data_IF_215757747389
#
_entry.id   IF_215757747389
#
_cell.length_a   1.000
_cell.length_b   1.000
_cell.length_c   1.000
_cell.angle_alpha   90.00
_cell.angle_beta   90.00
_cell.angle_gamma   90.00
#
_symmetry.space_group_name_H-M   'P 1'
#
loop_
_entity.id
_entity.type
_entity.pdbx_description
1 polymer ?
#
# COMPACT_ATOMS: atom_id res chain seq x y z
N UNK A 1 50.10 -13.43 -62.94
CA UNK A 1 49.26 -14.14 -62.21
C UNK A 1 48.97 -13.76 -60.97
N UNK A 2 49.69 -13.23 -59.97
CA UNK A 2 49.43 -13.06 -58.36
C UNK A 2 48.48 -11.94 -58.04
N UNK A 3 49.31 -10.93 -59.19
CA UNK A 3 49.12 -9.07 -58.38
C UNK A 3 47.74 -9.04 -59.19
N UNK A 4 47.09 -9.94 -60.19
CA UNK A 4 45.91 -9.60 -60.77
C UNK A 4 44.55 -9.93 -59.61
N UNK A 5 45.29 -11.77 -59.06
CA UNK A 5 44.23 -12.36 -58.06
C UNK A 5 44.19 -11.43 -57.05
N UNK A 6 45.42 -10.65 -56.21
CA UNK A 6 45.14 -9.46 -55.34
C UNK A 6 44.45 -8.40 -55.42
N UNK A 7 44.36 -8.02 -56.72
CA UNK A 7 43.78 -6.35 -57.17
C UNK A 7 42.50 -6.71 -57.01
N UNK A 8 41.46 -8.85 -57.49
CA UNK A 8 40.52 -8.99 -57.71
C UNK A 8 40.04 -9.06 -56.26
N UNK A 9 40.32 -9.96 -55.84
CA UNK A 9 40.39 -10.16 -54.21
C UNK A 9 39.69 -9.00 -53.16
N UNK A 10 40.58 -7.56 -53.55
CA UNK A 10 40.23 -6.24 -52.68
C UNK A 10 39.29 -5.39 -53.52
N UNK A 11 38.90 -5.83 -54.86
CA UNK A 11 38.06 -5.15 -55.17
C UNK A 11 36.54 -6.00 -54.60
N UNK A 12 36.19 -6.85 -55.01
CA UNK A 12 35.78 -7.90 -54.41
C UNK A 12 35.02 -7.55 -52.73
N UNK A 13 36.02 -7.16 -51.74
CA UNK A 13 35.71 -7.42 -50.48
C UNK A 13 35.10 -5.58 -50.49
N UNK A 14 35.79 -4.74 -51.63
CA UNK A 14 35.52 -3.77 -51.36
C UNK A 14 33.86 -3.11 -52.38
N UNK A 15 33.39 -3.95 -52.40
CA UNK A 15 32.16 -4.06 -53.54
C UNK A 15 31.47 -4.30 -52.20
N UNK A 16 31.44 -6.07 -51.95
CA UNK A 16 30.74 -6.11 -50.82
C UNK A 16 30.50 -5.56 -49.75
N UNK A 17 31.25 -5.25 -49.09
CA UNK A 17 31.13 -4.00 -47.93
C UNK A 17 30.07 -2.95 -48.37
N UNK A 18 30.26 -2.61 -49.79
CA UNK A 18 29.49 -1.39 -50.35
C UNK A 18 27.94 -1.27 -50.13
N UNK A 19 28.08 -3.35 -51.02
CA UNK A 19 26.42 -3.28 -51.28
C UNK A 19 26.27 -4.04 -49.65
N UNK A 20 26.63 -4.50 -49.17
CA UNK A 20 26.28 -4.76 -47.46
C UNK A 20 25.98 -3.52 -46.74
N UNK A 21 26.55 -2.14 -47.14
CA UNK A 21 25.96 -0.84 -46.36
C UNK A 21 25.08 -0.11 -47.36
N UNK A 22 24.73 -0.52 -48.33
CA UNK A 22 23.32 -0.12 -48.91
C UNK A 22 22.41 -0.59 -48.71
N UNK A 23 22.43 -1.73 -48.62
CA UNK A 23 21.43 -3.26 -48.69
C UNK A 23 20.44 -2.59 -46.72
N UNK A 24 21.75 -2.48 -45.71
CA UNK A 24 21.71 -1.88 -44.87
C UNK A 24 20.77 -0.82 -44.63
N UNK A 25 20.82 0.45 -45.27
CA UNK A 25 20.53 1.54 -45.49
C UNK A 25 18.89 1.26 -46.25
N UNK A 26 18.61 0.80 -46.95
CA UNK A 26 17.65 0.31 -47.83
C UNK A 26 16.22 -0.62 -46.53
N UNK A 27 17.10 -1.28 -46.01
CA UNK A 27 16.04 -2.43 -44.71
C UNK A 27 15.63 -1.05 -43.45
N UNK A 28 16.95 -0.28 -43.15
CA UNK A 28 16.53 0.80 -42.11
C UNK A 28 15.87 1.64 -42.35
N UNK A 29 15.48 2.18 -43.96
CA UNK A 29 14.10 2.92 -45.08
C UNK A 29 12.79 2.55 -44.74
N UNK A 30 13.35 0.71 -45.00
CA UNK A 30 11.89 0.07 -44.73
C UNK A 30 11.30 -0.07 -43.94
N UNK A 31 11.81 -0.21 -42.53
CA UNK A 31 11.71 -0.43 -41.67
C UNK A 31 10.88 0.83 -40.92
N UNK A 32 11.92 2.23 -41.58
CA UNK A 32 10.90 3.71 -40.84
C UNK A 32 9.87 3.51 -42.00
N UNK A 33 9.91 2.74 -42.63
CA UNK A 33 8.53 3.17 -43.83
C UNK A 33 7.60 2.37 -43.13
N UNK A 34 7.49 1.50 -42.65
CA UNK A 34 6.59 0.17 -42.37
C UNK A 34 6.11 1.32 -40.60
N UNK A 35 7.00 1.68 -39.97
CA UNK A 35 6.37 1.78 -38.62
C UNK A 35 5.29 3.82 -39.13
N UNK A 36 5.78 4.32 -39.98
CA UNK A 36 4.82 5.12 -40.09
C UNK A 36 3.85 4.91 -40.96
N UNK A 37 3.52 3.97 -41.92
CA UNK A 37 2.62 3.57 -42.49
C UNK A 37 2.16 2.98 -41.48
N UNK A 38 2.34 2.23 -40.51
CA UNK A 38 1.35 1.17 -39.54
C UNK A 38 1.14 2.13 -38.71
N UNK A 39 1.58 3.54 -37.93
CA UNK A 39 1.16 4.67 -37.44
C UNK A 39 0.48 5.72 -38.17
N UNK A 40 0.13 5.66 -39.14
CA UNK A 40 -0.59 6.63 -40.23
C UNK A 40 -1.84 5.62 -40.35
N UNK A 41 -1.63 4.48 -40.67
CA UNK A 41 -3.06 3.82 -40.78
C UNK A 41 -4.17 3.57 -39.41
N UNK A 42 -3.19 3.59 -37.79
CA UNK A 42 -3.88 3.53 -36.66
C UNK A 42 -4.35 5.16 -36.15
N UNK A 43 -3.63 6.14 -36.58
CA UNK A 43 -3.51 7.58 -36.32
C UNK A 43 -5.51 7.72 -36.94
N UNK A 44 -5.36 7.24 -38.50
CA UNK A 44 -6.06 8.34 -39.32
C UNK A 44 -7.77 8.31 -38.54
N UNK A 45 -8.13 7.28 -38.17
CA UNK A 45 -9.49 7.42 -37.46
C UNK A 45 -10.07 7.79 -36.72
N UNK A 46 -8.60 8.23 -35.97
CA UNK A 46 -8.68 9.22 -34.70
C UNK A 46 -8.90 10.35 -35.25
N UNK A 47 -7.56 11.04 -35.84
CA UNK A 47 -7.95 12.13 -36.82
C UNK A 47 -8.83 12.87 -37.20
N UNK A 48 -9.34 11.78 -37.87
CA UNK A 48 -10.61 12.19 -38.79
C UNK A 48 -11.79 12.28 -37.63
N UNK A 49 -11.85 11.62 -36.75
CA UNK A 49 -12.72 11.99 -35.43
C UNK A 49 -12.51 13.32 -34.89
N UNK A 50 -11.35 13.95 -34.68
CA UNK A 50 -10.87 15.09 -34.00
C UNK A 50 -10.74 16.13 -35.19
N UNK A 51 -11.54 16.14 -36.12
CA UNK A 51 -11.33 17.53 -37.29
C UNK A 51 -10.48 17.73 -38.09
N UNK A 52 -9.58 16.63 -38.35
CA UNK A 52 -8.38 17.51 -39.16
C UNK A 52 -8.69 17.56 -40.66
N UNK A 53 -9.54 18.05 -41.31
CA UNK A 53 -9.78 18.20 -42.23
C UNK A 53 -8.86 17.90 -43.92
N UNK A 54 -7.67 18.49 -43.71
CA UNK A 54 -6.93 18.66 -44.60
C UNK A 54 -5.36 17.99 -44.16
N UNK A 55 -4.67 17.29 -45.54
CA UNK A 55 -3.65 15.94 -45.41
C UNK A 55 -2.53 17.75 -44.84
N UNK A 56 -2.24 18.39 -45.30
CA UNK A 56 -1.24 19.76 -44.69
C UNK A 56 -1.14 19.47 -43.38
N UNK A 57 -2.40 19.42 -42.67
CA UNK A 57 -2.20 19.60 -41.01
C UNK A 57 -1.83 18.67 -40.16
N UNK A 58 -1.72 17.07 -40.81
CA UNK A 58 -1.26 15.69 -40.31
C UNK A 58 0.51 16.04 -39.74
N UNK A 59 1.22 16.51 -40.29
CA UNK A 59 2.44 16.55 -39.37
C UNK A 59 2.49 17.04 -38.10
N UNK A 60 1.63 18.33 -38.18
CA UNK A 60 1.68 18.85 -37.15
C UNK A 60 1.22 18.36 -35.75
N UNK A 61 -0.33 17.59 -36.30
CA UNK A 61 -0.73 16.93 -35.38
C UNK A 61 0.04 15.37 -34.70
N UNK A 62 0.58 14.50 -35.59
CA UNK A 62 0.87 13.13 -35.18
C UNK A 62 2.67 13.71 -34.22
N UNK A 63 3.14 14.93 -34.82
CA UNK A 63 3.94 15.91 -33.90
C UNK A 63 4.06 15.80 -31.82
N UNK A 64 2.64 16.52 -32.09
CA UNK A 64 2.19 16.97 -31.18
C UNK A 64 1.58 15.30 -30.08
N UNK A 65 1.05 14.70 -30.69
CA UNK A 65 0.44 13.09 -30.22
C UNK A 65 1.83 12.57 -29.95
N UNK A 66 2.52 12.22 -30.94
CA UNK A 66 3.78 11.81 -30.71
C UNK A 66 4.65 12.28 -29.82
N UNK A 67 4.48 13.81 -28.86
CA UNK A 67 5.19 14.14 -28.12
C UNK A 67 4.54 13.72 -27.11
N UNK A 68 3.35 14.24 -27.07
CA UNK A 68 2.68 13.85 -25.72
C UNK A 68 2.05 11.95 -25.25
N UNK A 69 2.43 11.41 -26.44
CA UNK A 69 2.63 9.99 -26.28
C UNK A 69 3.90 9.65 -25.62
N UNK A 70 5.19 10.81 -26.39
CA UNK A 70 6.98 9.98 -26.02
C UNK A 70 6.68 10.69 -24.25
N UNK A 71 6.20 11.96 -24.12
CA UNK A 71 6.25 12.04 -22.63
C UNK A 71 5.38 11.42 -21.56
N UNK A 72 3.92 10.69 -22.28
CA UNK A 72 3.15 9.74 -21.09
C UNK A 72 4.46 8.70 -21.41
N UNK A 73 4.90 8.04 -22.57
CA UNK A 73 5.93 6.70 -22.18
C UNK A 73 7.30 6.89 -21.16
N UNK A 74 7.68 7.97 -21.65
CA UNK A 74 8.65 8.54 -20.30
C UNK A 74 8.71 8.56 -19.32
N UNK A 75 7.11 8.88 -18.28
CA UNK A 75 6.80 9.18 -17.30
C UNK A 75 6.01 7.52 -17.04
N UNK A 76 5.94 6.81 -17.64
CA UNK A 76 5.64 5.51 -17.19
C UNK A 76 6.80 4.30 -17.64
N UNK A 77 7.86 4.71 -17.99
CA UNK A 77 8.88 4.08 -17.88
C UNK A 77 9.89 4.56 -16.94
N UNK A 78 10.07 5.59 -16.26
CA UNK A 78 10.55 6.31 -15.55
C UNK A 78 9.68 5.62 -13.95
N UNK A 79 8.26 6.25 -14.10
CA UNK A 79 7.69 5.26 -13.10
C UNK A 79 7.74 3.99 -12.83
N UNK A 80 8.11 2.70 -13.87
CA UNK A 80 8.22 1.23 -14.06
C UNK A 80 9.76 1.43 -13.47
N UNK A 81 11.16 1.94 -13.80
CA UNK A 81 12.34 2.08 -13.50
C UNK A 81 12.66 2.69 -11.94
N UNK A 82 11.54 3.68 -11.21
CA UNK A 82 11.42 3.89 -9.96
C UNK A 82 10.53 2.79 -9.18
N UNK A 83 9.83 2.02 -9.51
CA UNK A 83 9.29 1.08 -8.58
C UNK A 83 10.25 -0.61 -8.62
N UNK A 84 11.06 -0.55 -9.94
CA UNK A 84 12.07 -1.91 -9.89
C UNK A 84 12.96 -1.14 -8.93
N UNK A 85 13.72 0.87 -8.80
CA UNK A 85 14.71 0.57 -7.60
C UNK A 85 14.03 0.89 -6.48
N UNK A 86 12.79 1.03 -6.72
CA UNK A 86 11.88 1.03 -4.96
C UNK A 86 12.10 -0.37 -5.10
N UNK A 87 11.35 -1.36 -5.09
CA UNK A 87 11.72 -2.65 -4.82
C UNK A 87 12.78 -3.32 -4.26
N UNK A 88 14.17 -3.10 -5.23
CA UNK A 88 15.58 -3.73 -4.88
C UNK A 88 16.00 -3.10 -3.65
N UNK A 89 15.35 -1.43 -3.51
CA UNK A 89 16.18 -0.93 -2.15
C UNK A 89 14.86 -0.97 -0.74
N UNK A 90 13.71 -1.56 -1.04
CA UNK A 90 13.20 -2.06 0.15
C UNK A 90 12.18 -0.26 0.63
N UNK A 91 11.69 0.24 -0.58
CA UNK A 91 11.17 1.26 -0.14
C UNK A 91 9.71 0.89 -0.63
N UNK A 92 9.00 1.01 0.00
CA UNK A 92 7.78 0.74 -0.51
C UNK A 92 6.61 1.79 -0.73
N UNK A 93 6.27 1.87 -1.76
CA UNK A 93 5.47 3.30 -2.28
C UNK A 93 4.24 3.67 -1.19
N UNK A 94 4.31 4.69 -1.14
CA UNK A 94 2.66 5.52 -0.56
C UNK A 94 2.09 5.69 -1.30
N UNK A 95 0.76 4.79 -1.10
CA UNK A 95 -0.44 4.77 -1.48
C UNK A 95 -0.96 3.69 -2.88
N UNK A 96 0.04 2.95 -3.53
CA UNK A 96 -0.21 2.36 -4.51
C UNK A 96 -0.38 0.82 -4.37
N UNK A 97 0.09 0.51 -3.43
CA UNK A 97 -0.18 -1.07 -2.29
C UNK A 97 -0.93 -1.16 -1.43
N UNK A 98 -1.28 -0.10 -0.79
CA UNK A 98 -2.05 0.22 0.28
C UNK A 98 -3.75 -0.09 -0.28
N UNK A 99 -3.72 0.14 -1.95
CA UNK A 99 -5.22 -0.20 -2.41
C UNK A 99 -5.23 -1.77 -2.50
N UNK A 100 -4.41 -2.35 -2.73
CA UNK A 100 -3.86 -3.54 -3.29
C UNK A 100 -4.22 -4.31 -1.91
N UNK A 101 -3.63 -4.14 -0.67
CA UNK A 101 -3.28 -4.97 0.49
C UNK A 101 -4.21 -4.67 1.67
N UNK A 102 -5.92 -4.45 1.07
CA UNK A 102 -6.43 -4.54 2.32
C UNK A 102 -7.03 -5.48 3.10
N UNK A 103 -7.06 -5.78 4.31
CA UNK A 103 -7.24 -7.23 5.27
C UNK A 103 -8.71 -6.46 5.77
N UNK A 104 -9.82 -7.51 5.06
CA UNK A 104 -10.94 -7.35 5.50
C UNK A 104 -11.99 -8.34 5.47
N UNK A 105 -13.22 -8.76 6.33
CA UNK A 105 -14.31 -9.33 6.12
C UNK A 105 -15.43 -8.60 6.06
N UNK A 106 -16.18 -8.79 5.18
CA UNK A 106 -17.47 -8.30 5.24
C UNK A 106 -18.61 -9.05 5.08
N UNK A 107 -19.81 -9.05 5.53
CA UNK A 107 -21.03 -9.95 5.52
C UNK A 107 -21.77 -9.15 4.50
N UNK A 108 -22.12 -9.94 3.36
CA UNK A 108 -22.94 -9.07 2.43
C UNK A 108 -24.40 -9.16 3.00
N UNK A 109 -25.29 -8.64 2.34
CA UNK A 109 -26.91 -8.80 2.72
C UNK A 109 -27.24 -10.29 2.67
N UNK A 110 -27.95 -10.39 4.14
CA UNK A 110 -28.63 -11.61 4.80
C UNK A 110 -29.66 -11.62 3.89
N UNK A 111 -29.49 -13.25 3.71
CA UNK A 111 -30.24 -14.13 2.55
C UNK A 111 -31.64 -15.02 3.43
N UNK A 112 -32.62 -14.51 4.03
CA UNK A 112 -33.72 -15.10 4.72
C UNK A 112 -34.61 -16.11 4.07
N UNK A 113 -34.46 -17.61 4.84
CA UNK A 113 -35.61 -18.25 3.54
C UNK A 113 -36.65 -19.19 5.29
N UNK A 114 -37.31 -19.51 5.04
CA UNK A 114 -38.79 -19.23 3.09
C UNK A 114 -38.66 -17.76 2.86
N UNK A 115 -38.53 -17.73 1.74
CA UNK A 115 -38.62 -15.61 1.70
C UNK A 115 -40.48 -15.25 1.64
N UNK A 116 -40.99 -14.80 2.90
CA UNK A 116 -42.39 -14.73 2.91
C UNK A 116 -42.64 -13.08 2.31
N UNK A 117 -43.78 -13.19 2.47
CA UNK A 117 -44.08 -11.73 2.41
C UNK A 117 -44.09 -10.57 3.16
N UNK A 118 -43.29 -9.34 3.37
CA UNK A 118 -42.94 -8.56 3.78
C UNK A 118 -42.12 -9.22 5.31
N UNK A 119 -41.68 -10.26 5.08
CA UNK A 119 -40.33 -11.06 6.01
C UNK A 119 -41.49 -11.01 7.58
N UNK A 120 -42.97 -12.06 7.25
CA UNK A 120 -43.61 -12.15 8.21
C UNK A 120 -43.57 -13.66 8.78
N UNK A 121 -42.88 -14.17 9.22
CA UNK A 121 -42.84 -15.91 9.92
C UNK A 121 -43.73 -16.11 11.03
N UNK A 122 -44.29 -17.20 10.82
CA UNK A 122 -45.53 -18.10 12.00
C UNK A 122 -44.72 -18.66 13.00
N UNK A 123 -44.51 -18.83 14.12
CA UNK A 123 -43.79 -19.06 15.40
C UNK A 123 -43.56 -20.82 15.17
N UNK A 124 -44.06 -21.66 14.32
CA UNK A 124 -43.79 -22.55 13.92
C UNK A 124 -42.73 -23.16 12.63
N UNK A 125 -42.32 -21.78 12.33
CA UNK A 125 -41.45 -21.74 11.06
C UNK A 125 -39.98 -21.73 11.11
N UNK A 126 -39.00 -22.84 10.87
CA UNK A 126 -37.69 -22.64 10.48
C UNK A 126 -37.28 -21.83 9.56
N UNK A 127 -36.67 -20.28 10.44
CA UNK A 127 -35.87 -20.08 9.23
C UNK A 127 -34.79 -19.95 9.43
N UNK A 128 -33.98 -19.91 7.96
CA UNK A 128 -32.60 -20.10 7.48
C UNK A 128 -32.07 -18.76 7.32
N UNK A 129 -31.03 -17.96 7.45
CA UNK A 129 -29.98 -16.64 7.60
C UNK A 129 -28.87 -17.41 6.60
N UNK A 130 -28.93 -17.01 5.38
CA UNK A 130 -27.22 -17.02 4.71
C UNK A 130 -26.85 -15.95 4.80
N UNK A 131 -25.61 -16.08 4.99
CA UNK A 131 -24.89 -14.72 5.28
C UNK A 131 -23.60 -15.06 4.32
N UNK A 132 -23.67 -14.50 3.01
CA UNK A 132 -22.42 -14.44 1.98
C UNK A 132 -21.46 -14.19 2.63
N UNK A 133 -19.99 -14.19 2.59
CA UNK A 133 -18.84 -13.17 2.88
C UNK A 133 -18.03 -12.87 1.73
N UNK A 134 -17.93 -11.94 1.68
CA UNK A 134 -16.62 -11.57 1.34
C UNK A 134 -15.48 -10.76 2.07
N UNK A 135 -14.34 -11.42 1.69
CA UNK A 135 -13.13 -11.29 2.65
C UNK A 135 -11.93 -10.79 1.37
N UNK A 136 -11.03 -10.16 1.73
CA UNK A 136 -9.88 -9.94 1.67
C UNK A 136 -8.96 -9.96 2.71
N UNK A 137 -7.83 -11.36 2.67
CA UNK A 137 -7.14 -11.40 3.91
C UNK A 137 -5.72 -11.71 3.30
N UNK A 138 -5.11 -10.94 2.74
CA UNK A 138 -3.33 -11.27 2.52
C UNK A 138 -2.83 -12.01 3.67
N UNK A 139 -1.54 -12.83 3.03
CA UNK A 139 -0.99 -13.28 4.27
C UNK A 139 -1.82 -13.48 5.80
N UNK A 140 -2.66 -14.50 5.22
CA UNK A 140 -3.09 -14.75 6.69
C UNK A 140 -2.10 -15.95 7.37
N UNK A 141 -1.59 -15.62 8.59
CA UNK A 141 -0.74 -16.74 8.80
C UNK A 141 -1.99 -17.91 8.79
N UNK A 142 -1.73 -19.11 8.85
CA UNK A 142 -2.40 -20.33 8.94
C UNK A 142 -3.11 -20.49 10.13
N UNK A 143 -2.65 -20.27 11.14
CA UNK A 143 -3.08 -19.85 12.87
C UNK A 143 -4.13 -19.04 13.26
N UNK A 144 -4.94 -17.88 12.12
CA UNK A 144 -5.59 -17.31 12.37
C UNK A 144 -6.96 -17.89 11.84
N UNK A 145 -8.27 -17.68 12.43
CA UNK A 145 -9.51 -17.95 12.60
C UNK A 145 -10.64 -17.17 12.29
N UNK A 146 -11.34 -17.13 11.69
CA UNK A 146 -12.97 -16.40 11.24
C UNK A 146 -13.73 -16.88 12.41
N UNK A 147 -14.14 -16.44 13.17
CA UNK A 147 -15.34 -16.89 14.45
C UNK A 147 -17.26 -16.15 13.96
N UNK A 148 -17.59 -17.06 13.32
CA UNK A 148 -19.27 -16.75 13.63
C UNK A 148 -19.97 -16.87 14.18
N UNK A 149 -20.73 -16.13 14.51
CA UNK A 149 -21.64 -16.30 15.31
C UNK A 149 -23.30 -15.73 14.91
N UNK A 150 -24.57 -16.56 15.47
CA UNK A 150 -25.73 -16.40 14.83
C UNK A 150 -26.16 -16.01 16.07
N UNK A 151 -27.53 -15.46 16.40
CA UNK A 151 -28.14 -14.98 17.42
C UNK A 151 -29.91 -14.66 17.20
N UNK A 152 -30.47 -15.09 17.32
CA UNK A 152 -32.07 -14.04 17.16
C UNK A 152 -32.79 -13.82 18.35
N UNK A 153 -32.99 -12.59 18.58
CA UNK A 153 -34.06 -12.07 19.76
C UNK A 153 -35.39 -13.14 20.61
N UNK A 154 -34.89 -13.71 21.34
CA UNK A 154 -35.91 -14.08 22.04
C UNK A 154 -36.34 -15.62 21.69
N UNK A 155 -35.52 -16.10 20.75
CA UNK A 155 -35.36 -17.33 20.03
C UNK A 155 -34.41 -18.43 20.33
N UNK A 156 -34.19 -19.87 19.77
CA UNK A 156 -33.15 -20.77 19.84
C UNK A 156 -32.23 -20.66 18.49
N UNK A 157 -31.23 -21.31 18.42
CA UNK A 157 -30.42 -21.50 17.39
C UNK A 157 -30.30 -22.81 17.54
N UNK A 158 -31.31 -23.60 16.22
CA UNK A 158 -31.29 -25.07 15.88
C UNK A 158 -30.06 -25.50 15.61
N UNK A 159 -29.51 -24.60 14.07
CA UNK A 159 -27.76 -24.77 13.78
C UNK A 159 -27.16 -23.45 13.07
N UNK A 160 -26.30 -23.83 14.38
CA UNK A 160 -25.37 -22.76 14.18
C UNK A 160 -24.23 -22.90 12.75
N UNK A 161 -23.23 -21.83 12.60
CA UNK A 161 -22.52 -21.43 11.94
C UNK A 161 -21.52 -22.71 11.87
N UNK A 162 -20.89 -23.36 10.79
CA UNK A 162 -19.94 -24.50 10.83
C UNK A 162 -19.14 -23.38 10.54
N UNK A 163 -17.87 -23.34 11.49
CA UNK A 163 -16.41 -22.92 11.05
C UNK A 163 -15.48 -23.41 9.59
N UNK A 164 -15.40 -22.35 9.47
CA UNK A 164 -14.27 -22.60 8.14
C UNK A 164 -12.99 -23.63 8.49
N UNK A 165 -12.85 -24.53 8.10
CA UNK A 165 -11.78 -26.15 8.00
C UNK A 165 -10.53 -24.92 7.67
N UNK A 166 -10.89 -24.15 6.50
CA UNK A 166 -9.38 -23.38 5.83
C UNK A 166 -9.74 -22.14 5.56
N UNK A 167 -9.23 -21.13 6.35
CA UNK A 167 -9.76 -19.52 5.93
C UNK A 167 -8.83 -19.12 4.47
N UNK A 168 -7.99 -19.27 3.71
CA UNK A 168 -7.40 -19.02 2.94
C UNK A 168 -7.85 -19.70 1.81
N UNK A 169 -8.02 -20.96 1.78
CA UNK A 169 -8.56 -21.58 0.60
C UNK A 169 -9.92 -21.67 0.02
N UNK A 170 -10.77 -21.19 1.33
CA UNK A 170 -12.35 -21.10 1.07
C UNK A 170 -13.19 -19.55 0.49
N UNK A 171 -12.44 -18.79 0.96
CA UNK A 171 -12.67 -17.12 1.06
C UNK A 171 -11.83 -16.64 -0.69
N UNK A 172 -10.69 -17.18 -1.06
CA UNK A 172 -10.56 -16.50 -2.27
C UNK A 172 -10.94 -17.22 -3.65
N UNK A 173 -11.86 -18.00 -3.32
CA UNK A 173 -12.56 -18.12 -4.99
C UNK A 173 -14.57 -18.73 -5.05
N UNK A 174 -14.67 -18.62 -3.72
CA UNK A 174 -15.97 -19.42 -3.45
C UNK A 174 -17.24 -19.00 -3.06
N UNK A 175 -17.08 -17.25 -2.04
CA UNK A 175 -18.17 -16.37 -1.55
C UNK A 175 -18.55 -17.90 -0.52
N UNK A 176 -17.91 -17.96 0.31
CA UNK A 176 -18.29 -18.55 1.61
C UNK A 176 -19.75 -18.37 2.31
N UNK A 177 -20.75 -19.12 2.73
CA UNK A 177 -22.09 -18.41 3.14
C UNK A 177 -21.93 -19.08 4.12
N UNK A 178 -22.21 -18.02 5.29
CA UNK A 178 -22.61 -18.80 6.24
C UNK A 178 -24.13 -19.04 7.06
N UNK A 179 -24.77 -20.15 7.13
CA UNK A 179 -25.58 -20.72 7.39
C UNK A 179 -26.26 -20.80 9.21
N UNK A 180 -27.31 -20.02 8.99
CA UNK A 180 -27.55 -20.22 10.84
C UNK A 180 -29.10 -20.97 10.15
N UNK A 181 -29.94 -21.26 10.86
CA UNK A 181 -31.33 -22.12 11.38
C UNK A 181 -31.84 -21.91 12.98
N UNK A 182 -32.97 -21.04 12.35
CA UNK A 182 -33.50 -20.49 13.68
C UNK A 182 -35.01 -20.98 14.21
N UNK A 183 -35.60 -21.34 15.48
CA UNK A 183 -36.79 -21.15 15.49
C UNK A 183 -37.72 -20.12 16.24
N UNK A 184 -38.62 -19.51 16.08
CA UNK A 184 -38.76 -18.21 16.99
C UNK A 184 -39.67 -19.61 18.08
N UNK A 185 -39.99 -18.40 19.53
CA UNK A 185 -41.04 -18.86 20.34
C UNK A 185 -41.82 -18.02 21.05
N UNK A 186 -41.44 -16.37 20.33
CA UNK A 186 -42.44 -15.96 20.31
C UNK A 186 -42.90 -15.10 19.19
N UNK A 187 -44.17 -14.14 19.67
CA UNK A 187 -44.14 -12.60 18.50
C UNK A 187 -43.93 -11.47 18.89
N UNK A 188 -43.30 -11.08 17.61
CA UNK A 188 -43.08 -9.77 17.06
C UNK A 188 -42.22 -9.50 16.46
N UNK A 189 -41.66 -8.20 16.52
CA UNK A 189 -40.60 -7.69 15.86
C UNK A 189 -39.25 -8.08 16.53
N UNK A 190 -38.24 -9.21 15.72
CA UNK A 190 -37.03 -9.75 16.24
C UNK A 190 -36.02 -9.23 15.64
N UNK A 191 -34.70 -9.09 16.03
CA UNK A 191 -33.84 -8.85 15.13
C UNK A 191 -32.76 -10.33 15.21
N UNK A 192 -32.49 -10.77 14.01
CA UNK A 192 -31.23 -11.50 14.09
C UNK A 192 -29.86 -10.91 14.01
N UNK A 193 -29.17 -11.68 14.85
CA UNK A 193 -27.66 -10.98 14.49
C UNK A 193 -26.79 -11.86 14.00
N UNK A 194 -26.02 -11.55 12.76
CA UNK A 194 -25.27 -12.57 12.46
C UNK A 194 -23.36 -11.81 12.70
N UNK A 195 -22.79 -12.07 13.10
CA UNK A 195 -21.37 -11.67 13.55
C UNK A 195 -20.30 -12.65 12.66
N UNK A 196 -19.48 -11.70 12.28
CA UNK A 196 -17.99 -12.39 12.10
C UNK A 196 -16.71 -11.62 12.74
N UNK A 197 -16.27 -12.74 13.50
CA UNK A 197 -14.88 -11.88 13.95
C UNK A 197 -13.66 -12.61 13.95
N UNK A 198 -12.62 -11.63 13.87
CA UNK A 198 -11.25 -12.17 12.99
C UNK A 198 -10.35 -11.40 13.85
N UNK A 199 -8.98 -11.84 14.08
CA UNK A 199 -7.70 -11.24 14.47
C UNK A 199 -7.26 -10.95 12.97
N UNK A 200 -6.78 -9.93 13.37
CA UNK A 200 -5.73 -8.93 12.17
C UNK A 200 -4.65 -8.51 12.84
N UNK A 201 -3.69 -8.27 12.11
CA UNK A 201 -2.25 -7.19 12.52
C UNK A 201 -2.18 -6.36 11.34
N UNK A 202 -2.08 -5.03 11.66
CA UNK A 202 -1.46 -3.82 10.95
C UNK A 202 -0.32 -3.29 11.26
N UNK A 203 0.41 -3.45 10.31
CA UNK A 203 2.27 -2.38 10.59
C UNK A 203 1.65 -1.76 10.07
N UNK A 204 3.06 -0.62 10.54
CA UNK A 204 2.88 0.97 10.02
C UNK A 204 4.74 1.53 10.34
N UNK A 205 5.10 2.30 9.10
CA UNK A 205 6.14 2.91 9.69
C UNK A 205 6.20 4.44 9.21
N UNK A 206 7.48 4.60 9.92
CA UNK A 206 7.60 6.16 9.03
C UNK A 206 9.03 6.31 9.12
N UNK A 207 9.91 7.00 8.05
CA UNK A 207 10.96 7.15 8.10
C UNK A 207 10.89 8.82 8.53
N UNK A 208 11.97 8.95 9.10
CA UNK A 208 12.61 10.44 9.69
C UNK A 208 14.09 10.37 9.60
N UNK A 209 14.14 11.62 8.74
CA UNK A 209 16.05 12.21 8.70
C UNK A 209 16.10 12.73 9.80
N UNK A 210 17.23 12.81 10.65
CA UNK A 210 17.64 13.21 12.01
C UNK A 210 18.90 14.26 11.44
N UNK A 211 19.11 14.92 11.95
CA UNK A 211 20.51 16.38 11.65
C UNK A 211 20.60 16.98 13.05
N UNK A 212 22.13 17.19 13.41
CA UNK A 212 22.33 17.89 14.39
C UNK A 212 21.36 19.35 14.25
N UNK A 213 20.82 20.02 15.14
CA UNK A 213 20.59 20.81 15.17
C UNK A 213 21.41 22.47 15.05
N UNK A 214 22.15 22.72 15.27
CA UNK A 214 22.91 23.91 15.46
C UNK A 214 23.67 23.45 13.63
N UNK A 215 23.96 22.69 13.26
CA UNK A 215 24.36 22.38 11.83
C UNK A 215 23.13 22.30 11.21
N UNK A 216 21.97 22.20 11.23
CA UNK A 216 20.68 22.31 10.57
C UNK A 216 20.28 23.71 10.66
N UNK A 217 20.35 24.61 11.56
CA UNK A 217 20.18 25.97 11.41
C UNK A 217 21.40 26.78 10.97
N UNK A 218 22.79 26.21 10.82
CA UNK A 218 23.66 26.81 10.51
C UNK A 218 23.41 27.48 8.68
N UNK A 219 23.15 25.78 8.41
CA UNK A 219 22.72 25.58 7.06
C UNK A 219 21.23 26.71 6.65
N UNK A 220 20.13 26.35 7.09
CA UNK A 220 19.18 27.18 6.60
C UNK A 220 19.57 28.43 6.47
N UNK A 221 20.96 29.14 7.49
CA UNK A 221 21.22 31.12 7.64
C UNK A 221 21.58 30.77 6.35
N UNK A 222 22.47 29.82 5.89
CA UNK A 222 23.58 29.96 4.73
C UNK A 222 22.49 30.06 3.45
N UNK A 223 21.05 29.82 3.18
CA UNK A 223 20.56 29.94 2.57
C UNK A 223 19.94 28.20 1.84
N UNK A 224 21.06 27.62 2.62
CA UNK A 224 21.07 25.92 1.93
C UNK A 224 19.94 25.36 1.91
N UNK A 225 19.18 24.64 0.87
CA UNK A 225 17.92 23.95 0.88
C UNK A 225 18.04 22.25 1.18
N UNK A 226 18.09 22.21 2.26
CA UNK A 226 18.64 20.81 2.68
C UNK A 226 17.67 19.48 2.56
N UNK A 227 16.57 20.04 1.95
CA UNK A 227 15.42 19.03 1.70
C UNK A 227 16.11 18.42 0.21
N UNK A 228 15.97 19.64 -0.28
CA UNK A 228 16.67 19.17 -2.11
C UNK A 228 18.21 18.95 -2.33
N UNK A 229 19.12 19.39 -1.33
CA UNK A 229 20.38 18.70 -1.61
C UNK A 229 20.37 17.38 -1.07
N UNK A 230 19.91 16.95 0.40
CA UNK A 230 19.71 15.36 0.91
C UNK A 230 18.61 14.66 0.10
N UNK A 231 18.16 14.84 -0.63
CA UNK A 231 17.18 14.35 -1.56
C UNK A 231 16.10 13.96 -0.62
N UNK A 232 15.77 14.58 0.59
CA UNK A 232 14.85 14.24 1.43
C UNK A 232 13.49 14.20 1.10
N UNK A 233 12.57 13.34 1.88
CA UNK A 233 11.39 14.17 1.75
C UNK A 233 11.21 15.53 2.88
N UNK A 234 10.45 16.34 2.44
CA UNK A 234 9.89 18.02 3.87
C UNK A 234 9.04 17.41 4.68
N UNK A 235 8.29 16.49 4.65
CA UNK A 235 7.84 16.02 5.64
C UNK A 235 8.10 14.06 5.76
N UNK A 236 7.95 14.00 7.02
CA UNK A 236 7.61 12.63 6.95
C UNK A 236 6.44 11.80 7.10
N UNK A 237 5.97 10.85 6.15
CA UNK A 237 5.00 10.28 6.16
C UNK A 237 4.77 8.98 6.54
N UNK A 238 3.58 8.70 7.42
CA UNK A 238 3.60 7.37 7.75
C UNK A 238 3.03 6.16 6.24
N UNK A 239 3.16 5.12 6.88
CA UNK A 239 3.10 4.22 5.71
C UNK A 239 2.52 3.08 6.37
N UNK A 240 1.15 2.57 6.28
CA UNK A 240 0.76 1.49 6.93
C UNK A 240 0.16 0.69 6.04
N UNK A 241 0.14 -0.66 6.57
CA UNK A 241 -0.62 -1.91 6.05
C UNK A 241 -2.13 -1.67 5.98
N UNK A 242 -3.31 -1.98 4.93
CA UNK A 242 -4.44 -1.76 4.17
C UNK A 242 -5.01 -2.84 5.77
N UNK A 243 -5.06 -2.78 6.50
CA UNK A 243 -5.77 -3.47 8.39
C UNK A 243 -6.82 -2.35 8.33
N UNK A 244 -7.89 -2.79 9.20
CA UNK A 244 -9.46 -2.30 9.33
C UNK A 244 -8.67 -1.37 10.45
N UNK A 245 -7.71 -1.01 11.22
CA UNK A 245 -7.26 0.03 12.10
C UNK A 245 -6.11 0.27 11.28
N UNK A 246 -5.93 1.37 11.06
CA UNK A 246 -5.00 2.81 10.61
C UNK A 246 -3.85 3.36 11.78
N UNK A 247 -2.54 3.20 11.49
CA UNK A 247 -2.00 3.79 12.70
C UNK A 247 -1.14 5.16 12.23
N UNK A 248 -1.21 5.96 12.08
CA UNK A 248 -0.72 7.27 11.99
C UNK A 248 0.19 7.54 13.08
N UNK A 249 1.32 7.81 12.32
CA UNK A 249 2.64 8.48 13.39
C UNK A 249 3.09 9.78 13.13
N UNK A 250 3.13 10.85 14.39
CA UNK A 250 3.38 11.89 13.53
C UNK A 250 3.77 12.82 12.68
N UNK A 251 3.65 13.49 11.51
CA UNK A 251 4.35 14.20 10.85
C UNK A 251 6.06 14.91 11.50
N UNK A 252 6.92 14.95 11.06
CA UNK A 252 8.24 15.32 11.68
C UNK A 252 8.36 16.47 9.89
N UNK A 253 8.77 17.58 10.14
CA UNK A 253 9.99 18.72 9.56
C UNK A 253 11.28 17.99 9.30
N UNK A 254 11.76 17.36 7.89
CA UNK A 254 12.72 16.89 8.09
C UNK A 254 13.99 17.87 7.50
N UNK A 255 14.96 17.71 7.94
CA UNK A 255 15.58 16.90 8.82
C UNK A 255 15.42 17.22 10.34
N UNK A 256 15.32 16.26 11.13
CA UNK A 256 14.52 16.62 12.74
C UNK A 256 16.11 16.88 13.28
N UNK A 257 15.73 18.02 13.76
CA UNK A 257 17.16 18.66 14.59
C UNK A 257 17.38 18.16 16.23
N UNK A 258 18.28 17.24 16.26
CA UNK A 258 19.02 16.83 17.57
C UNK A 258 19.72 17.71 18.04
N UNK A 259 19.67 17.25 19.38
CA UNK A 259 20.49 18.41 20.49
C UNK A 259 22.18 17.61 20.46
N UNK A 260 22.82 18.20 20.73
CA UNK A 260 24.00 18.15 21.63
C UNK A 260 24.22 16.51 22.49
N UNK A 261 23.33 16.67 23.42
CA UNK A 261 23.02 15.94 25.12
C UNK A 261 22.46 14.76 24.45
N UNK A 262 21.97 14.25 23.23
CA UNK A 262 21.10 13.92 22.47
C UNK A 262 19.00 13.66 24.14
N UNK A 263 19.63 14.71 24.62
CA UNK A 263 18.04 15.06 24.88
C UNK A 263 17.77 15.78 23.97
N UNK A 264 16.29 15.04 23.59
CA UNK A 264 15.46 15.70 22.55
C UNK A 264 14.26 15.53 23.44
N UNK A 265 13.17 16.98 23.62
CA UNK A 265 12.06 16.89 23.88
C UNK A 265 10.85 16.79 23.04
N UNK A 266 11.55 15.47 22.16
CA UNK A 266 10.34 15.03 21.09
C UNK A 266 9.62 14.42 21.71
N UNK A 267 8.32 14.72 21.45
CA UNK A 267 7.39 13.71 21.39
C UNK A 267 7.61 13.10 20.05
N UNK A 268 6.88 11.80 20.12
CA UNK A 268 6.09 11.53 19.34
C UNK A 268 4.47 11.26 19.49
N UNK A 269 3.68 11.58 18.30
CA UNK A 269 2.42 11.03 18.59
C UNK A 269 2.08 9.74 17.68
N UNK A 270 1.31 8.82 18.39
CA UNK A 270 0.94 7.50 17.41
C UNK A 270 -0.63 7.47 17.51
N UNK A 271 -1.41 7.52 16.51
CA UNK A 271 -2.53 7.16 16.85
C UNK A 271 -3.06 6.27 15.72
N UNK A 272 -4.17 5.83 16.34
CA UNK A 272 -4.78 4.31 15.88
C UNK A 272 -6.10 4.61 15.79
N UNK A 273 -6.63 4.56 14.32
CA UNK A 273 -8.21 4.83 13.76
C UNK A 273 -8.54 3.52 13.42
N UNK A 274 -9.94 3.43 13.53
CA UNK A 274 -11.00 2.28 12.98
C UNK A 274 -11.45 3.11 12.07
N UNK A 275 -11.28 2.44 10.84
CA UNK A 275 -11.42 3.09 9.32
C UNK A 275 -12.56 2.31 8.27
N UNK A 276 -12.96 1.52 8.94
CA UNK A 276 -13.89 0.46 8.43
C UNK A 276 -15.30 0.15 9.54
N UNK A 277 -16.17 -0.39 8.57
CA UNK A 277 -17.67 -0.08 9.23
C UNK A 277 -17.76 -0.96 10.48
N UNK A 278 -16.74 -1.89 10.80
CA UNK A 278 -16.86 -3.01 11.40
C UNK A 278 -16.19 -2.07 12.76
N UNK A 279 -16.30 -3.30 14.27
CA UNK A 279 -16.03 -2.62 15.41
C UNK A 279 -14.33 -3.47 15.61
N UNK A 280 -13.64 -2.73 16.38
CA UNK A 280 -12.43 -3.45 17.18
C UNK A 280 -12.95 -3.59 18.39
N UNK A 281 -12.88 -4.76 18.71
CA UNK A 281 -13.51 -5.60 19.97
C UNK A 281 -12.30 -4.93 21.11
N UNK A 282 -10.89 -5.57 20.46
CA UNK A 282 -9.75 -5.35 21.29
C UNK A 282 -8.91 -5.76 20.51
N UNK A 283 -7.61 -4.93 20.90
CA UNK A 283 -6.40 -5.15 20.70
C UNK A 283 -5.66 -5.69 21.79
N UNK A 284 -4.71 -6.76 21.30
CA UNK A 284 -4.18 -7.76 22.04
C UNK A 284 -2.18 -7.54 22.60
N UNK A 285 -1.91 -6.52 21.50
CA UNK A 285 -0.89 -6.16 21.43
C UNK A 285 -0.59 -5.08 20.80
N UNK A 286 0.69 -3.55 21.03
CA UNK A 286 1.13 -3.18 20.02
C UNK A 286 2.63 -2.95 20.23
N UNK A 287 3.39 -3.55 19.23
CA UNK A 287 4.56 -3.49 18.99
C UNK A 287 5.28 -2.38 18.19
N UNK A 288 6.36 -1.35 18.74
CA UNK A 288 6.59 -0.64 18.89
C UNK A 288 8.23 -1.48 18.50
N UNK A 289 9.07 -0.81 17.17
CA UNK A 289 10.48 -0.99 16.95
C UNK A 289 11.31 -0.25 16.82
N UNK A 290 11.91 0.36 17.50
CA UNK A 290 13.07 1.76 16.71
C UNK A 290 14.25 1.21 16.53
N UNK A 291 15.05 2.05 15.84
CA UNK A 291 16.09 1.68 15.51
C UNK A 291 16.93 1.76 17.35
N UNK A 292 17.98 1.25 17.07
CA UNK A 292 18.66 0.86 18.30
C UNK A 292 19.26 2.16 19.34
N UNK A 293 19.27 3.04 18.37
CA UNK A 293 19.79 4.90 18.93
C UNK A 293 18.73 5.52 19.45
N UNK A 294 17.39 4.81 19.16
CA UNK A 294 16.33 5.81 19.51
C UNK A 294 15.52 5.00 20.84
N UNK A 295 15.35 5.74 21.96
CA UNK A 295 14.74 5.22 23.18
C UNK A 295 13.48 5.67 23.57
N UNK A 296 12.77 5.54 24.27
CA UNK A 296 11.87 5.65 24.86
C UNK A 296 12.02 6.54 26.21
N UNK A 297 11.69 7.22 26.64
CA UNK A 297 12.23 8.27 28.10
C UNK A 297 11.20 7.20 28.49
N UNK A 298 12.11 6.48 29.94
CA UNK A 298 11.37 5.56 30.57
C UNK A 298 10.19 6.53 31.61
N UNK A 299 9.32 5.45 32.07
CA UNK A 299 8.40 6.65 33.26
C UNK A 299 7.72 8.03 32.64
N UNK A 300 7.52 7.90 31.27
CA UNK A 300 6.73 9.27 30.32
C UNK A 300 5.24 9.00 30.62
N UNK A 301 4.24 9.49 31.54
CA UNK A 301 2.94 8.70 31.62
C UNK A 301 2.32 8.80 30.52
N UNK A 302 2.72 9.31 29.51
CA UNK A 302 2.14 9.32 28.49
C UNK A 302 2.37 8.18 27.54
N UNK A 303 3.54 7.44 27.70
CA UNK A 303 3.85 6.52 27.29
C UNK A 303 4.16 5.15 27.79
N UNK A 304 2.74 4.67 28.01
CA UNK A 304 2.89 3.29 28.27
C UNK A 304 3.23 2.09 27.93
N UNK A 305 5.05 2.27 27.54
CA UNK A 305 5.24 0.85 26.78
C UNK A 305 6.13 0.56 27.23
N UNK A 306 6.67 -1.25 27.80
CA UNK A 306 7.40 -1.66 28.45
C UNK A 306 8.19 -2.06 27.47
N UNK A 307 9.78 -2.01 27.31
CA UNK A 307 10.61 -2.64 26.80
C UNK A 307 11.13 -3.69 26.68
N UNK A 308 10.55 -5.28 25.58
CA UNK A 308 11.11 -6.22 25.83
C UNK A 308 12.32 -6.36 24.94
N UNK A 309 13.53 -6.93 25.53
CA UNK A 309 14.62 -6.90 24.43
C UNK A 309 14.71 -5.60 23.12
N UNK A 310 14.63 -5.61 22.47
CA UNK A 310 14.73 -4.22 20.90
C UNK A 310 13.53 -3.23 20.77
N UNK A 311 11.92 -4.34 21.19
CA UNK A 311 11.00 -4.12 20.89
C UNK A 311 10.11 -3.41 22.43
N UNK A 312 9.07 -2.37 22.08
CA UNK A 312 8.45 -1.71 22.65
C UNK A 312 7.06 -2.03 23.10
N UNK A 313 6.32 -2.87 23.77
CA UNK A 313 5.05 -3.22 23.80
C UNK A 313 4.47 -2.67 25.11
N UNK A 314 3.07 -2.31 24.14
CA UNK A 314 2.26 -1.53 24.82
C UNK A 314 1.20 -2.62 26.17
N UNK A 315 1.39 -1.65 27.24
CA UNK A 315 0.89 -2.71 28.89
C UNK A 315 -0.55 -2.39 28.35
N UNK A 316 -1.32 -3.96 27.70
CA UNK A 316 -2.90 -4.48 27.50
C UNK A 316 -3.80 -3.88 28.95
N UNK A 317 -3.33 -3.91 29.93
CA UNK A 317 -3.71 -3.52 31.39
C UNK A 317 -3.96 -1.65 31.52
N UNK A 318 -3.00 -1.16 30.78
CA UNK A 318 -3.48 0.43 30.50
C UNK A 318 -4.17 0.67 29.51
N UNK A 319 -4.43 0.13 28.15
CA UNK A 319 -4.94 -0.22 27.10
C UNK A 319 -6.54 0.18 27.90
N UNK A 320 -6.89 -0.52 28.14
CA UNK A 320 -8.15 -0.86 29.07
C UNK A 320 -8.74 0.40 29.79
N UNK A 321 -8.05 1.19 30.51
CA UNK A 321 -8.12 2.25 31.34
C UNK A 321 -8.15 3.03 30.62
N UNK A 322 -7.62 3.73 29.72
CA UNK A 322 -7.49 4.54 28.96
C UNK A 322 -7.84 4.79 27.22
N UNK A 323 -8.71 3.43 26.75
CA UNK A 323 -9.57 3.20 25.42
C UNK A 323 -11.09 2.46 25.78
N UNK A 324 -11.74 3.08 25.45
CA UNK A 324 -12.97 2.15 25.61
C UNK A 324 -13.08 1.78 24.26
N UNK A 325 -13.43 0.21 24.94
CA UNK A 325 -13.78 -0.96 23.69
C UNK A 325 -15.31 -1.26 23.48
N UNK A 326 -15.53 -1.64 22.53
CA UNK A 326 -15.58 -1.78 21.28
C UNK A 326 -15.11 -0.12 20.55
N UNK A 327 -14.00 -0.10 19.53
CA UNK A 327 -14.17 1.02 18.97
C UNK A 327 -14.72 0.87 17.44
N UNK A 328 -15.45 1.92 17.03
CA UNK A 328 -16.50 1.86 16.23
C UNK A 328 -15.88 2.79 14.95
N UNK A 329 -16.15 2.72 13.83
CA UNK A 329 -15.66 3.42 12.71
C UNK A 329 -15.94 4.94 12.82
N UNK A 330 -14.40 5.53 13.11
CA UNK A 330 -14.18 6.89 13.14
C UNK A 330 -13.86 7.44 14.68
N UNK A 331 -13.67 6.07 15.42
CA UNK A 331 -13.46 6.28 16.57
C UNK A 331 -11.20 6.16 16.31
N UNK A 332 -10.95 6.58 17.64
CA UNK A 332 -9.78 6.71 17.29
C UNK A 332 -8.62 6.84 18.94
N UNK A 333 -7.63 7.06 18.95
CA UNK A 333 -6.79 7.32 20.76
C UNK A 333 -5.58 7.63 20.25
N UNK A 334 -4.88 8.52 20.92
CA UNK A 334 -3.39 9.13 20.57
C UNK A 334 -2.87 7.87 21.78
N UNK A 335 -1.47 7.66 21.46
CA UNK A 335 -0.44 7.28 22.40
C UNK A 335 1.11 8.30 22.05
N UNK A 336 0.85 8.90 23.23
CA UNK A 336 2.37 10.01 23.22
C UNK A 336 3.62 9.53 23.64
N UNK A 337 4.42 9.53 23.13
CA UNK A 337 5.54 9.43 23.51
C UNK A 337 7.26 10.16 23.70
N UNK A 338 7.85 10.20 24.46
CA UNK A 338 8.82 11.04 24.46
C UNK A 338 9.70 10.14 23.85
N UNK A 339 10.72 10.73 22.75
CA UNK A 339 11.61 9.99 22.64
C UNK A 339 13.51 10.74 22.90
N UNK A 340 14.36 9.60 23.35
CA UNK A 340 15.89 10.11 23.55
C UNK A 340 16.56 9.29 22.20
N UNK A 341 17.20 10.05 22.10
CA UNK A 341 18.42 9.53 20.46
C UNK A 341 19.59 9.76 21.02
N UNK A 342 20.29 8.59 21.01
CA UNK A 342 21.57 8.18 21.59
C UNK A 342 22.49 9.09 20.63
N UNK A 343 23.73 9.71 21.19
CA UNK A 343 24.82 10.78 20.29
C UNK A 343 25.89 9.97 19.56
N UNK A 344 25.41 8.62 19.72
CA UNK A 344 26.59 7.78 18.83
C UNK A 344 26.70 8.12 17.30
N UNK A 345 25.17 8.87 16.80
CA UNK A 345 25.27 8.61 15.25
C UNK A 345 25.37 9.36 14.57
N UNK A 346 25.42 11.17 15.21
CA UNK A 346 25.49 12.12 14.86
C UNK A 346 26.77 12.47 14.27
N UNK A 347 27.80 12.07 14.95
CA UNK A 347 29.50 11.67 13.84
C UNK A 347 29.59 10.67 13.11
N UNK A 348 28.71 9.78 13.04
CA UNK A 348 28.98 9.26 11.69
C UNK A 348 27.81 8.80 10.43
N UNK A 349 27.44 10.02 10.57
CA UNK A 349 26.82 10.68 8.98
C UNK A 349 27.91 10.80 7.82
N UNK A 350 28.95 9.90 8.06
CA UNK A 350 29.71 10.03 6.54
C UNK A 350 28.69 9.83 5.60
N UNK A 351 28.14 10.38 4.35
CA UNK A 351 27.97 10.54 3.29
C UNK A 351 28.75 9.13 2.60
N UNK A 352 27.67 8.01 2.60
CA UNK A 352 28.52 7.06 1.69
C UNK A 352 28.83 7.52 0.24
N UNK A 353 30.26 8.11 0.12
CA UNK A 353 30.14 8.44 -1.29
C UNK A 353 30.04 7.36 -2.46
N UNK A 354 28.82 7.53 -2.60
CA UNK A 354 28.70 6.70 -4.00
C UNK A 354 29.42 6.79 -5.12
N UNK A 355 30.65 6.04 -5.10
CA UNK A 355 31.71 5.87 -6.22
C UNK A 355 30.51 4.95 -7.13
N UNK A 356 30.17 5.80 -8.02
CA UNK A 356 29.96 5.53 -9.37
C UNK A 356 30.97 3.87 -10.13
N UNK A 357 30.85 3.05 -9.91
CA UNK A 357 31.69 1.80 -10.23
C UNK A 357 31.38 1.62 -12.08
#
# INVERSE_FOLDING_TARGET
GPIVLQFLSSFFNALGRFVANIMGILIIGLLIFALVYIGARSIMPAAQKEGVEKMSDLPGYVFTKAKTGLNNYVTVLQKTWQEQLDYATGRKHEGEEETKQKIWVELEDLKVYPKKKNDYFDVSDEITVLAPIKASILNVDESKKIFYTCSLEGGAVIKGPDPPENLLSDLEGSGEVVECAFSPHDTGTKTINVTAQFDFSTEGYTQIAFMDRELKKQKEIEGFDLVAEYNIASESTSIYSGGPLMVGIERFEAPYGVRPDGSTTSVIDFTFENTMDGQIIEMKDIVITLPSEITFEPGFAGCPLVQTGGDYHLNTAFLSQVVEFPLKRGDYFPLTCKMKIDRGIIGDISIPQIREI
#
